data_IF_007623082723
#
_entry.id   IF_007623082723
#
_cell.length_a   1.000
_cell.length_b   1.000
_cell.length_c   1.000
_cell.angle_alpha   90.00
_cell.angle_beta   90.00
_cell.angle_gamma   90.00
#
_symmetry.space_group_name_H-M   'P 1'
#
loop_
_entity.id
_entity.type
_entity.pdbx_description
1 polymer ?
#
# COMPACT_ATOMS: atom_id res chain seq x y z
N UNK A 1 -35.30 15.23 10.89
CA UNK A 1 -33.87 14.99 11.30
C UNK A 1 -33.71 13.64 11.97
N UNK A 2 -33.17 12.42 11.29
CA UNK A 2 -33.06 11.67 11.99
C UNK A 2 -31.36 10.93 11.66
N UNK A 3 -30.61 10.31 12.36
CA UNK A 3 -29.37 10.03 12.38
C UNK A 3 -29.19 8.82 12.22
N UNK A 4 -28.26 8.00 11.45
CA UNK A 4 -27.40 7.11 11.40
C UNK A 4 -26.40 6.52 9.89
N UNK A 5 -25.73 6.66 10.39
CA UNK A 5 -25.02 5.72 11.55
C UNK A 5 -23.56 5.98 10.90
N UNK A 6 -22.70 6.80 11.51
CA UNK A 6 -21.07 6.57 11.02
C UNK A 6 -20.59 5.12 11.37
N UNK A 7 -19.82 4.45 10.18
CA UNK A 7 -18.78 3.11 10.34
C UNK A 7 -18.29 3.61 11.25
N UNK A 8 -17.80 3.25 12.41
CA UNK A 8 -17.00 3.04 13.19
C UNK A 8 -16.41 1.98 13.04
N UNK A 9 -15.19 1.57 11.90
CA UNK A 9 -14.80 0.66 11.30
C UNK A 9 -13.74 0.82 11.77
N UNK A 10 -12.87 -0.09 12.79
CA UNK A 10 -11.63 -0.03 12.72
C UNK A 10 -10.62 0.50 11.65
N UNK A 11 -9.85 1.11 11.28
CA UNK A 11 -9.22 1.15 10.09
C UNK A 11 -8.17 0.29 9.70
N UNK A 12 -8.95 -1.17 9.03
CA UNK A 12 -7.78 -2.14 9.18
C UNK A 12 -6.75 -2.03 8.19
N UNK A 13 -5.86 -0.55 8.33
CA UNK A 13 -5.16 0.35 7.00
C UNK A 13 -3.66 -0.13 7.86
N UNK A 14 -2.80 -0.50 7.11
CA UNK A 14 -1.37 -0.23 7.36
C UNK A 14 -0.46 0.29 6.05
N UNK A 15 0.41 0.69 6.49
CA UNK A 15 1.65 1.32 5.74
C UNK A 15 2.46 0.21 4.83
N UNK A 16 1.78 0.06 3.61
CA UNK A 16 2.78 -0.54 2.67
C UNK A 16 3.09 0.05 1.89
N UNK A 17 4.68 -0.36 1.46
CA UNK A 17 5.91 0.01 0.90
C UNK A 17 5.70 -0.47 -0.27
N UNK A 18 5.79 -0.08 -1.52
CA UNK A 18 5.99 -0.30 -2.82
C UNK A 18 6.84 0.20 -3.54
N UNK A 19 7.67 -0.25 -4.05
CA UNK A 19 8.82 -0.18 -5.18
C UNK A 19 8.47 0.55 -6.43
N UNK A 20 9.45 1.77 -6.44
CA UNK A 20 9.34 2.76 -7.48
C UNK A 20 10.61 1.89 -8.98
N UNK A 21 9.75 1.38 -10.32
CA UNK A 21 10.59 0.95 -10.59
C UNK A 21 11.88 1.16 -12.30
N UNK A 22 11.36 2.97 -12.32
CA UNK A 22 12.19 3.96 -13.12
C UNK A 22 13.36 4.53 -12.54
N UNK A 23 13.05 4.33 -10.99
CA UNK A 23 14.44 5.35 -10.55
C UNK A 23 15.95 5.02 -10.64
N UNK A 24 15.97 4.03 -11.09
CA UNK A 24 18.02 4.07 -11.13
C UNK A 24 18.39 3.66 -10.03
N UNK A 25 17.99 3.24 -8.48
CA UNK A 25 18.14 2.78 -7.57
C UNK A 25 17.20 2.31 -6.95
N UNK A 26 17.30 1.43 -5.95
CA UNK A 26 15.94 0.96 -5.59
C UNK A 26 14.95 1.78 -4.26
N UNK A 27 13.94 2.35 -4.43
CA UNK A 27 13.47 2.95 -3.90
C UNK A 27 12.09 2.75 -3.46
N UNK A 28 11.54 2.65 -2.10
CA UNK A 28 10.65 1.86 -1.63
C UNK A 28 9.58 3.45 -0.91
N UNK A 29 8.23 3.43 -2.05
CA UNK A 29 7.14 4.27 -1.53
C UNK A 29 6.65 4.24 -0.85
N UNK A 30 6.07 4.70 0.31
CA UNK A 30 5.07 4.09 1.22
C UNK A 30 3.81 4.72 0.72
N UNK A 31 2.62 4.24 1.32
CA UNK A 31 1.34 4.46 0.47
C UNK A 31 0.29 3.50 1.49
N UNK A 32 -0.86 3.83 1.70
CA UNK A 32 -2.59 2.96 2.03
C UNK A 32 -2.69 1.73 1.66
N UNK A 33 -2.58 0.78 2.63
CA UNK A 33 -3.13 -0.81 1.89
C UNK A 33 -4.37 -1.41 3.09
N UNK A 34 -5.22 -1.25 2.56
CA UNK A 34 -6.29 -1.89 2.99
C UNK A 34 -6.32 -3.03 3.24
N UNK A 35 -6.20 -4.03 4.47
CA UNK A 35 -5.82 -5.19 4.62
C UNK A 35 -7.25 -5.92 4.50
N UNK A 36 -6.96 -7.06 3.37
CA UNK A 36 -8.16 -7.84 2.99
C UNK A 36 -8.21 -9.80 3.68
N UNK A 37 -6.80 -10.17 4.31
CA UNK A 37 -6.32 -10.82 4.82
C UNK A 37 -5.04 -11.03 5.76
N UNK A 38 -4.26 -12.08 5.78
CA UNK A 38 -2.97 -11.70 6.77
C UNK A 38 -1.90 -11.37 5.95
N UNK A 39 -1.80 -11.57 4.81
CA UNK A 39 -0.47 -10.94 3.76
C UNK A 39 -1.40 -10.44 2.40
N UNK A 40 -2.86 -10.54 2.53
CA UNK A 40 -3.10 -9.57 1.18
C UNK A 40 -3.77 -8.42 1.55
N UNK A 41 -3.61 -7.16 0.89
CA UNK A 41 -3.86 -5.71 0.83
C UNK A 41 -4.19 -5.09 -0.07
N UNK A 42 -5.14 -4.31 -0.47
CA UNK A 42 -5.55 -3.70 -1.56
C UNK A 42 -4.98 -2.39 -1.34
N UNK A 43 -4.10 -1.92 -2.58
CA UNK A 43 -3.87 -0.83 -2.29
C UNK A 43 -4.16 0.74 -2.39
N UNK A 44 -4.30 1.84 -2.11
CA UNK A 44 -4.82 2.55 -1.90
C UNK A 44 -3.77 3.97 -2.57
N UNK A 45 -4.56 5.00 -3.24
CA UNK A 45 -3.99 5.87 -3.76
C UNK A 45 -3.65 7.55 -2.68
N UNK A 46 -1.82 7.63 -2.57
CA UNK A 46 -1.78 8.82 -2.11
C UNK A 46 -2.08 10.06 -2.41
N UNK A 47 -2.82 11.04 -1.68
CA UNK A 47 -3.19 12.58 -2.38
C UNK A 47 -1.94 12.85 -3.26
N UNK A 48 -1.04 12.45 -3.11
CA UNK A 48 -0.06 12.98 -3.78
C UNK A 48 0.45 11.58 -4.64
N UNK A 49 -0.28 10.49 -5.64
CA UNK A 49 0.01 9.52 -6.78
C UNK A 49 -0.43 10.68 -7.59
N UNK A 50 1.04 10.28 -8.40
CA UNK A 50 0.99 10.46 -9.88
C UNK A 50 1.48 9.77 -10.70
N UNK A 51 0.90 9.01 -11.44
CA UNK A 51 1.38 8.48 -12.95
C UNK A 51 2.41 8.50 -13.81
N UNK A 52 2.27 9.63 -13.70
CA UNK A 52 3.32 10.57 -15.18
C UNK A 52 4.68 11.12 -14.27
N UNK A 53 4.72 11.26 -13.15
CA UNK A 53 5.79 11.59 -12.45
C UNK A 53 6.83 10.01 -11.51
N UNK A 54 5.47 8.73 -11.29
CA UNK A 54 6.46 7.86 -10.67
C UNK A 54 6.26 6.88 -11.41
N UNK A 55 6.70 5.73 -11.15
CA UNK A 55 6.20 4.28 -11.90
C UNK A 55 6.47 3.59 -10.93
N UNK A 56 5.07 3.15 -10.20
CA UNK A 56 5.04 2.23 -8.87
C UNK A 56 5.04 0.60 -9.56
N UNK A 57 5.60 0.22 -8.76
CA UNK A 57 5.37 -1.47 -9.60
C UNK A 57 4.30 -2.23 -9.16
N UNK A 58 3.87 -1.67 -8.41
CA UNK A 58 1.96 -1.93 -8.28
C UNK A 58 1.29 -0.92 -7.84
N UNK A 59 0.05 -0.50 -8.94
CA UNK A 59 -0.55 0.67 -9.02
C UNK A 59 -1.42 0.62 -7.85
N UNK A 60 -2.37 1.86 -7.40
CA UNK A 60 -3.40 2.18 -6.84
C UNK A 60 -4.74 1.01 -7.18
N UNK A 61 -5.71 0.53 -6.12
CA UNK A 61 -6.33 -0.37 -6.52
C UNK A 61 -6.09 -1.93 -6.93
N UNK A 62 -4.49 -2.14 -6.89
CA UNK A 62 -4.35 -3.87 -6.62
C UNK A 62 -3.92 -4.39 -5.59
N UNK A 63 -4.44 -5.53 -5.50
CA UNK A 63 -4.52 -6.66 -4.56
C UNK A 63 -3.16 -7.14 -4.38
N UNK A 64 -2.28 -6.73 -3.30
CA UNK A 64 -0.91 -7.73 -3.34
C UNK A 64 -0.76 -8.21 -2.36
N UNK A 65 0.10 -9.40 -2.07
CA UNK A 65 0.85 -9.98 -0.99
C UNK A 65 2.17 -8.89 -0.79
N UNK A 66 2.24 -9.15 0.50
CA UNK A 66 3.24 -8.49 1.45
C UNK A 66 3.75 -9.11 2.15
N UNK A 67 5.41 -8.88 2.22
CA UNK A 67 5.74 -9.46 3.46
C UNK A 67 6.68 -8.78 4.19
N UNK A 68 7.27 -8.93 5.10
CA UNK A 68 7.84 -7.81 6.41
C UNK A 68 9.29 -7.87 5.85
N UNK A 69 9.97 -7.09 5.87
CA UNK A 69 11.38 -6.90 5.26
C UNK A 69 12.49 -5.39 6.21
N UNK A 70 13.56 -6.01 6.46
CA UNK A 70 13.92 -5.06 7.06
C UNK A 70 14.92 -4.17 6.77
N UNK A 71 14.54 -3.13 6.59
CA UNK A 71 15.33 -1.85 6.13
C UNK A 71 16.00 -0.70 6.59
N UNK A 72 17.33 -0.11 6.58
CA UNK A 72 17.83 0.64 7.96
C UNK A 72 17.74 0.50 9.12
N UNK A 73 17.29 -1.10 9.46
CA UNK A 73 16.58 -1.29 10.87
C UNK A 73 15.62 -1.21 11.54
N UNK A 74 14.59 -0.95 10.39
CA UNK A 74 13.04 -1.04 10.70
C UNK A 74 12.61 -2.13 10.05
N UNK A 75 11.21 -2.68 10.27
CA UNK A 75 10.34 -3.64 9.50
C UNK A 75 9.13 -2.77 9.05
N UNK A 76 9.78 -2.93 7.64
CA UNK A 76 8.73 -2.48 6.50
C UNK A 76 7.44 -3.77 5.76
N UNK A 77 6.43 -3.48 5.70
CA UNK A 77 5.93 -4.27 5.11
C UNK A 77 5.83 -3.88 3.54
N UNK A 78 6.31 -5.04 2.79
CA UNK A 78 6.51 -4.43 1.55
C UNK A 78 5.42 -5.39 0.39
N UNK A 79 5.31 -4.31 -0.66
CA UNK A 79 4.32 -5.24 -1.60
C UNK A 79 5.74 -6.26 -2.66
N UNK A 80 5.50 -7.84 -2.77
CA UNK A 80 5.66 -8.73 -3.24
C UNK A 80 5.56 -9.11 -4.84
N UNK A 81 4.19 -9.23 -4.61
CA UNK A 81 3.33 -9.98 -5.53
C UNK A 81 1.98 -9.35 -5.69
N UNK A 82 1.33 -9.26 -7.42
CA UNK A 82 -0.21 -8.83 -7.26
C UNK A 82 -0.82 -10.43 -7.23
N UNK A 83 -1.88 -9.95 -6.28
CA UNK A 83 -2.91 -11.26 -6.37
C UNK A 83 -3.79 -11.56 -7.34
N UNK A 84 -4.24 -12.58 -7.89
CA UNK A 84 -5.07 -12.72 -8.43
C UNK A 84 -6.44 -12.59 -7.58
#
# INVERSE_FOLDING_TARGET
RVFQRAANTDSNSFTIYVELIDEGIFVLRPTTGQKLSENKFKLLATSDYDPDLETWRFKPETIVECEWEKHNGELHLVAKSQST
#
